data_IF_821959434971
#
_entry.id   IF_821959434971
#
_cell.length_a   1.000
_cell.length_b   1.000
_cell.length_c   1.000
_cell.angle_alpha   90.00
_cell.angle_beta   90.00
_cell.angle_gamma   90.00
#
_symmetry.space_group_name_H-M   'P 1'
#
loop_
_entity.id
_entity.type
_entity.pdbx_description
1 polymer ?
#
# COMPACT_ATOMS: atom_id res chain seq x y z
N UNK A 1 -8.36 -9.49 -75.75
CA UNK A 1 -8.64 -9.63 -74.63
C UNK A 1 -7.64 -8.50 -73.49
N UNK A 2 -8.62 -7.74 -72.96
CA UNK A 2 -7.74 -7.22 -71.66
C UNK A 2 -8.70 -6.27 -71.44
N UNK A 3 -9.04 -6.32 -69.96
CA UNK A 3 -9.72 -5.30 -69.62
C UNK A 3 -8.66 -5.11 -68.48
N UNK A 4 -8.53 -3.45 -68.51
CA UNK A 4 -6.92 -2.86 -67.30
C UNK A 4 -8.11 -2.26 -66.41
N UNK A 5 -7.68 -2.66 -65.37
CA UNK A 5 -7.87 -2.25 -63.88
C UNK A 5 -7.57 -1.08 -63.70
N UNK A 6 -8.16 0.24 -63.93
CA UNK A 6 -7.79 1.20 -63.44
C UNK A 6 -7.63 1.06 -61.39
N UNK A 7 -6.37 1.31 -60.79
CA UNK A 7 -6.98 0.95 -58.98
C UNK A 7 -7.07 2.44 -58.50
N UNK A 8 -8.68 2.61 -58.15
CA UNK A 8 -8.68 3.58 -57.64
C UNK A 8 -8.10 4.50 -56.20
N UNK A 9 -7.99 5.59 -56.71
CA UNK A 9 -7.02 6.38 -55.45
C UNK A 9 -7.92 6.39 -54.67
N UNK A 10 -7.08 5.77 -53.18
CA UNK A 10 -7.47 5.71 -51.86
C UNK A 10 -8.15 7.36 -51.25
N UNK A 11 -8.90 7.22 -50.50
CA UNK A 11 -9.42 7.64 -49.61
C UNK A 11 -8.92 8.40 -48.83
N UNK A 12 -9.05 9.45 -48.49
CA UNK A 12 -8.46 10.19 -47.42
C UNK A 12 -8.58 9.74 -46.21
N UNK A 13 -9.52 9.59 -45.89
CA UNK A 13 -10.10 8.93 -44.50
C UNK A 13 -9.51 7.68 -44.04
N UNK A 14 -9.63 7.02 -45.09
CA UNK A 14 -8.64 5.21 -45.48
C UNK A 14 -6.93 5.87 -44.94
N UNK A 15 -6.29 7.05 -45.50
CA UNK A 15 -4.79 7.37 -45.27
C UNK A 15 -4.75 7.72 -43.83
N UNK A 16 -5.89 8.70 -43.58
CA UNK A 16 -6.30 9.65 -42.04
C UNK A 16 -6.49 8.40 -41.10
N UNK A 17 -6.74 7.11 -41.44
CA UNK A 17 -7.29 6.20 -40.52
C UNK A 17 -5.95 5.36 -39.87
N UNK A 18 -5.06 5.05 -41.16
CA UNK A 18 -3.72 4.18 -41.43
C UNK A 18 -3.10 5.04 -40.63
N UNK A 19 -2.64 6.53 -40.73
CA UNK A 19 -1.83 7.29 -39.75
C UNK A 19 -2.21 7.00 -38.02
N UNK A 20 -3.52 7.16 -37.37
CA UNK A 20 -3.88 7.79 -36.16
C UNK A 20 -3.50 5.82 -35.78
N UNK A 21 -4.10 4.75 -36.67
CA UNK A 21 -4.21 3.57 -35.70
C UNK A 21 -2.62 2.99 -35.58
N UNK A 22 -1.20 3.45 -36.24
CA UNK A 22 -0.46 3.45 -35.86
C UNK A 22 0.27 4.20 -34.73
N UNK A 23 -0.54 5.84 -34.65
CA UNK A 23 -0.12 6.24 -33.37
C UNK A 23 -0.95 5.61 -32.36
N UNK A 24 -1.97 5.19 -32.04
CA UNK A 24 -2.93 4.24 -31.32
C UNK A 24 -1.89 2.88 -30.53
N UNK A 25 -1.77 2.12 -31.64
CA UNK A 25 -1.31 0.97 -31.87
C UNK A 25 0.65 1.20 -30.37
N UNK A 26 1.02 2.60 -30.54
CA UNK A 26 2.12 3.11 -29.95
C UNK A 26 1.73 3.10 -28.59
N UNK A 27 0.77 4.62 -28.67
CA UNK A 27 0.26 4.52 -26.99
C UNK A 27 -0.35 3.01 -26.43
N UNK A 28 -1.06 2.64 -27.06
CA UNK A 28 -1.37 1.15 -26.52
C UNK A 28 -0.87 0.42 -25.75
N UNK A 29 1.30 0.16 -26.43
CA UNK A 29 2.33 -0.23 -25.88
C UNK A 29 2.44 0.91 -24.70
N UNK A 30 3.03 2.44 -25.15
CA UNK A 30 3.48 3.29 -24.12
C UNK A 30 2.97 3.79 -22.71
N UNK A 31 1.50 3.35 -22.28
CA UNK A 31 0.54 3.76 -21.72
C UNK A 31 0.85 2.76 -20.54
N UNK A 32 0.71 1.20 -20.40
CA UNK A 32 0.97 0.54 -19.71
C UNK A 32 2.40 0.47 -19.28
N UNK A 33 3.42 0.58 -20.44
CA UNK A 33 5.04 0.77 -19.84
C UNK A 33 5.05 1.97 -19.55
N UNK A 34 4.68 3.44 -19.33
CA UNK A 34 4.46 4.49 -18.07
C UNK A 34 4.03 4.38 -17.18
N UNK A 35 3.19 3.29 -16.43
CA UNK A 35 2.57 3.36 -15.44
C UNK A 35 3.04 1.61 -14.63
N UNK A 36 4.24 1.04 -15.47
CA UNK A 36 5.01 -0.07 -14.90
C UNK A 36 5.68 0.06 -13.52
N UNK A 37 6.31 1.57 -13.35
CA UNK A 37 7.37 1.89 -12.13
C UNK A 37 6.63 1.72 -11.07
N UNK A 38 5.41 2.64 -11.15
CA UNK A 38 4.66 2.83 -9.89
C UNK A 38 4.11 1.26 -9.64
N UNK A 39 3.70 0.25 -10.19
CA UNK A 39 2.85 -0.67 -10.17
C UNK A 39 4.63 -1.83 -9.75
N UNK A 40 5.29 -1.80 -10.08
CA UNK A 40 6.35 -2.13 -9.91
C UNK A 40 6.22 -1.77 -8.19
N UNK A 41 6.53 -0.73 -7.99
CA UNK A 41 7.13 -0.28 -6.51
C UNK A 41 5.90 -0.50 -5.42
N UNK A 42 4.70 -0.01 -5.81
CA UNK A 42 3.25 -0.40 -5.12
C UNK A 42 3.48 -1.82 -4.76
N UNK A 43 3.82 -2.81 -5.65
CA UNK A 43 3.89 -4.53 -5.66
C UNK A 43 5.15 -4.81 -4.81
N UNK A 44 6.01 -4.52 -4.87
CA UNK A 44 7.28 -4.72 -4.16
C UNK A 44 6.58 -4.40 -2.73
N UNK A 45 6.54 -3.09 -2.71
CA UNK A 45 5.98 -2.43 -1.06
C UNK A 45 4.67 -3.72 -0.14
N UNK A 46 3.68 -4.03 -1.46
CA UNK A 46 2.42 -4.83 -0.68
C UNK A 46 3.29 -6.12 -0.54
N UNK A 47 4.46 -6.50 -1.25
CA UNK A 47 5.09 -8.26 -0.63
C UNK A 47 5.55 -8.15 -0.16
N UNK A 48 6.63 -6.33 0.40
CA UNK A 48 7.29 -6.84 1.67
C UNK A 48 9.00 -6.42 1.19
N UNK A 49 9.02 -6.94 -0.20
CA UNK A 49 10.40 -7.16 -0.61
C UNK A 49 11.10 -5.22 -0.32
N UNK A 50 10.42 -4.32 -0.31
CA UNK A 50 10.86 -3.15 -0.06
C UNK A 50 10.55 -2.59 1.88
N UNK A 51 10.85 -3.69 2.47
CA UNK A 51 10.99 -3.58 3.87
C UNK A 51 9.41 -3.62 4.57
N UNK A 52 9.23 -2.80 6.07
CA UNK A 52 7.93 -2.81 6.10
C UNK A 52 7.40 -1.72 5.94
N UNK A 53 8.20 -1.04 5.33
CA UNK A 53 7.08 0.19 4.80
C UNK A 53 8.16 1.08 3.87
N UNK A 54 7.05 2.08 3.57
CA UNK A 54 8.11 3.53 2.49
C UNK A 54 8.62 4.53 3.77
N UNK A 55 7.85 4.60 4.91
CA UNK A 55 8.88 5.01 6.11
C UNK A 55 9.15 4.32 7.11
N UNK A 56 10.00 3.96 7.77
CA UNK A 56 10.43 3.46 9.20
C UNK A 56 10.16 4.58 9.93
N UNK A 57 9.34 4.05 10.92
CA UNK A 57 9.34 5.03 12.43
C UNK A 57 10.06 4.91 13.75
N UNK A 58 10.71 3.37 13.06
CA UNK A 58 11.88 3.48 14.50
C UNK A 58 11.45 2.06 15.30
N UNK A 59 12.40 1.76 16.19
CA UNK A 59 11.58 0.76 17.35
C UNK A 59 11.01 0.97 18.40
N UNK A 60 9.80 0.77 18.52
CA UNK A 60 9.29 0.78 19.97
C UNK A 60 9.33 -0.19 20.69
N UNK A 61 10.63 0.67 22.15
CA UNK A 61 10.03 -0.46 22.83
C UNK A 61 8.73 -0.37 23.94
N UNK A 62 8.65 -1.47 24.38
CA UNK A 62 7.18 -1.68 25.42
C UNK A 62 7.37 -2.78 25.97
N UNK A 63 7.92 -2.15 27.65
CA UNK A 63 7.96 -3.30 28.65
C UNK A 63 9.40 -3.82 28.22
N UNK A 64 9.06 -5.76 28.53
CA UNK A 64 10.06 -6.33 28.01
C UNK A 64 10.56 -6.83 26.35
N UNK A 65 9.10 -6.05 25.54
CA UNK A 65 9.45 -6.24 24.62
C UNK A 65 9.71 -5.56 23.60
N UNK A 66 9.78 -5.49 22.66
CA UNK A 66 10.06 -4.35 21.33
C UNK A 66 10.12 -4.77 19.83
N UNK A 67 9.37 -3.69 18.86
CA UNK A 67 9.16 -4.37 17.92
C UNK A 67 9.83 -3.26 17.03
N UNK A 68 10.05 -3.28 15.53
CA UNK A 68 10.20 -2.01 14.50
C UNK A 68 8.94 -2.09 13.82
N UNK A 69 8.17 -0.51 13.66
CA UNK A 69 6.84 -0.26 13.37
C UNK A 69 7.23 0.67 12.05
N UNK A 70 6.86 0.44 10.80
CA UNK A 70 6.78 1.46 9.98
C UNK A 70 5.66 1.54 9.42
N UNK A 71 5.28 3.12 8.68
CA UNK A 71 4.30 3.32 8.14
C UNK A 71 4.42 2.52 6.62
N UNK A 72 3.24 1.81 6.34
CA UNK A 72 3.12 1.37 4.72
C UNK A 72 3.66 2.44 3.84
N UNK A 73 2.49 3.03 4.10
CA UNK A 73 3.24 4.36 2.61
C UNK A 73 3.68 5.86 3.60
N UNK A 74 4.12 6.77 2.91
CA UNK A 74 4.90 7.93 3.65
C UNK A 74 3.62 9.04 3.18
N UNK A 75 2.52 9.07 3.49
CA UNK A 75 1.38 9.86 2.91
C UNK A 75 0.31 10.05 3.44
N UNK A 76 -0.84 10.99 4.14
CA UNK A 76 -1.74 11.30 4.68
C UNK A 76 -2.57 9.68 4.62
N UNK A 77 -3.80 9.66 5.98
CA UNK A 77 -4.73 8.82 5.65
C UNK A 77 -5.44 8.42 4.66
N UNK A 78 -5.64 7.57 4.03
CA UNK A 78 -6.49 7.36 2.53
C UNK A 78 -8.34 7.11 2.74
N UNK A 79 -9.08 7.79 2.27
CA UNK A 79 -10.59 7.43 2.17
C UNK A 79 -10.52 5.64 1.59
N UNK A 80 -11.43 5.01 2.99
CA UNK A 80 -11.61 3.58 2.72
C UNK A 80 -13.24 2.99 2.70
N UNK A 81 -13.25 3.63 1.36
CA UNK A 81 -15.13 4.03 1.51
C UNK A 81 -16.18 4.59 2.68
N UNK A 82 -16.82 4.13 3.20
CA UNK A 82 -17.78 4.26 4.46
C UNK A 82 -17.22 3.67 5.89
N UNK A 83 -15.65 3.41 5.92
CA UNK A 83 -15.15 3.26 6.78
C UNK A 83 -14.23 4.42 7.52
N UNK A 84 -14.31 5.13 6.48
CA UNK A 84 -13.44 6.74 6.75
C UNK A 84 -12.03 6.46 6.03
N UNK A 85 -11.27 7.14 7.01
CA UNK A 85 -10.23 7.25 7.14
C UNK A 85 -9.04 6.43 7.47
N UNK A 86 -8.33 5.77 6.65
CA UNK A 86 -7.44 5.22 7.27
C UNK A 86 -6.15 4.76 7.16
N UNK A 87 -5.08 4.32 8.04
CA UNK A 87 -3.49 4.14 7.59
C UNK A 87 -2.97 3.20 8.00
N UNK A 88 -2.32 2.92 7.00
CA UNK A 88 -1.82 1.40 7.05
C UNK A 88 -0.08 1.46 7.92
N UNK A 89 -0.44 0.63 8.79
CA UNK A 89 0.90 0.17 9.60
C UNK A 89 1.72 -1.22 9.22
N UNK A 90 2.69 -1.54 9.21
CA UNK A 90 3.57 -2.87 9.64
C UNK A 90 4.87 -2.82 10.59
N UNK A 91 4.48 -4.05 11.18
CA UNK A 91 5.61 -4.17 12.31
C UNK A 91 6.50 -5.52 12.31
N UNK A 92 7.78 -5.60 12.77
CA UNK A 92 8.19 -6.69 13.35
C UNK A 92 8.69 -7.03 14.58
N UNK A 93 8.21 -7.91 15.02
CA UNK A 93 8.43 -8.29 16.73
C UNK A 93 10.63 -8.29 16.24
N UNK A 94 10.61 -8.15 17.67
CA UNK A 94 12.64 -8.77 17.55
C UNK A 94 12.71 -10.10 17.83
N UNK A 95 13.67 -10.30 17.70
CA UNK A 95 14.03 -12.16 17.57
C UNK A 95 13.46 -12.94 19.47
N UNK A 96 14.04 -11.75 20.45
CA UNK A 96 13.52 -11.93 21.72
C UNK A 96 12.48 -11.82 21.78
N UNK A 97 11.13 -11.42 21.23
CA UNK A 97 10.14 -11.06 21.89
C UNK A 97 9.00 -11.88 21.12
N UNK A 98 9.88 -12.69 19.76
CA UNK A 98 8.48 -13.94 19.43
C UNK A 98 7.94 -14.41 19.95
N UNK A 99 8.75 -15.15 20.41
CA UNK A 99 8.08 -16.47 21.45
C UNK A 99 7.18 -16.19 22.92
N UNK A 100 7.41 -14.62 23.10
CA UNK A 100 6.66 -14.34 24.61
C UNK A 100 5.47 -13.85 23.85
N UNK A 101 5.17 -12.48 22.90
CA UNK A 101 4.15 -11.64 22.03
C UNK A 101 2.97 -13.10 21.95
N UNK A 102 1.65 -13.00 22.63
CA UNK A 102 0.71 -13.57 21.62
C UNK A 102 0.20 -13.01 20.52
N UNK A 103 -0.42 -11.22 21.03
CA UNK A 103 -0.94 -9.87 20.18
C UNK A 103 -0.33 -9.32 19.96
N UNK A 104 0.09 -8.11 19.13
CA UNK A 104 0.37 -6.72 19.11
C UNK A 104 -0.92 -5.83 18.62
N UNK A 105 -1.16 -4.46 18.81
CA UNK A 105 -1.91 -3.71 19.04
C UNK A 105 -1.63 -2.54 18.58
N UNK A 106 -2.59 -1.86 18.31
CA UNK A 106 -2.07 -0.43 17.56
C UNK A 106 -3.34 0.60 18.02
N UNK A 107 -3.19 1.72 18.07
CA UNK A 107 -4.73 2.53 18.65
C UNK A 107 -4.07 3.99 18.43
N UNK A 108 -4.78 5.33 18.47
CA UNK A 108 -4.58 6.67 18.61
C UNK A 108 -5.12 6.94 19.92
N UNK A 109 -3.78 7.34 20.91
CA UNK A 109 -4.22 7.55 22.28
C UNK A 109 -4.25 5.83 23.25
N UNK A 110 -3.53 6.65 24.19
CA UNK A 110 -3.49 5.54 25.09
C UNK A 110 -4.61 4.74 25.67
N UNK A 111 -5.11 3.54 25.80
CA UNK A 111 -6.20 2.45 25.77
C UNK A 111 -6.26 2.59 27.14
N UNK A 112 -7.70 2.18 27.77
CA UNK A 112 -8.29 2.32 29.20
C UNK A 112 -8.42 0.62 29.49
N UNK A 113 -8.20 -0.50 28.94
CA UNK A 113 -8.01 -1.56 29.06
C UNK A 113 -7.51 -2.42 27.35
N UNK A 114 -7.11 -4.03 27.86
CA UNK A 114 -6.85 -4.76 26.48
C UNK A 114 -7.89 -4.87 25.61
N UNK A 115 -9.02 -4.89 25.97
CA UNK A 115 -9.94 -5.28 25.25
C UNK A 115 -10.47 -3.63 24.51
N UNK A 116 -9.84 -2.57 24.60
CA UNK A 116 -9.83 -1.26 23.81
C UNK A 116 -7.78 -1.23 23.42
N UNK A 117 -7.48 -1.98 23.33
CA UNK A 117 -6.37 -1.83 23.10
C UNK A 117 -6.22 -1.30 21.41
N UNK A 118 -7.61 -0.96 20.53
CA UNK A 118 -6.89 -0.49 19.11
C UNK A 118 -7.04 -1.76 18.17
N UNK A 119 -6.31 -1.97 17.17
CA UNK A 119 -6.56 -2.26 15.98
C UNK A 119 -5.21 -3.59 16.17
N UNK A 120 -5.75 -4.88 15.84
CA UNK A 120 -4.52 -5.76 16.30
C UNK A 120 -3.98 -5.77 14.81
N UNK A 121 -2.35 -5.70 14.95
CA UNK A 121 -1.69 -6.68 13.90
C UNK A 121 -1.82 -7.58 13.67
N UNK A 122 -1.70 -8.30 12.61
CA UNK A 122 -2.27 -9.67 11.73
C UNK A 122 -0.84 -9.81 10.92
N UNK A 123 -0.29 -11.25 10.98
CA UNK A 123 0.78 -11.94 9.67
C UNK A 123 1.92 -12.90 10.52
N UNK A 124 3.07 -12.45 10.29
CA UNK A 124 4.24 -13.86 10.82
C UNK A 124 4.80 -12.88 11.81
N UNK A 125 5.44 -12.62 12.46
CA UNK A 125 5.95 -12.06 13.39
C UNK A 125 6.70 -10.96 13.10
N UNK A 126 7.46 -11.65 11.99
CA UNK A 126 8.26 -10.77 11.00
C UNK A 126 7.84 -9.58 10.31
N UNK A 127 6.58 -9.93 10.12
CA UNK A 127 5.91 -8.59 9.31
C UNK A 127 4.55 -9.02 9.47
N UNK A 128 3.89 -8.17 10.43
CA UNK A 128 2.23 -7.94 10.69
C UNK A 128 2.06 -6.23 10.25
N UNK A 129 0.58 -6.57 9.86
CA UNK A 129 -0.48 -5.50 9.38
C UNK A 129 -1.11 -5.11 9.91
N UNK A 130 -1.28 -3.93 10.19
CA UNK A 130 -2.34 -3.07 10.89
C UNK A 130 -3.05 -2.15 9.94
N UNK A 131 -4.52 -2.01 10.26
CA UNK A 131 -4.89 -0.43 9.35
C UNK A 131 -5.79 0.05 10.44
N UNK A 132 -5.38 1.07 10.87
CA UNK A 132 -5.42 1.77 11.55
C UNK A 132 -6.86 3.08 11.33
N UNK A 133 -7.66 2.91 11.76
CA UNK A 133 -8.88 4.11 11.55
C UNK A 133 -8.43 5.63 12.21
N UNK A 134 -8.51 6.64 11.55
CA UNK A 134 -8.05 7.81 11.41
C UNK A 134 -8.90 8.52 11.49
N UNK A 135 -10.11 9.10 12.69
CA UNK A 135 -11.17 10.00 12.73
C UNK A 135 -10.66 11.76 12.04
N UNK A 136 -11.56 11.98 11.68
CA UNK A 136 -10.95 13.44 10.46
C UNK A 136 -10.78 14.48 11.58
N UNK A 137 -11.42 14.46 12.78
CA UNK A 137 -10.97 15.51 14.36
C UNK A 137 -9.54 14.85 14.73
N UNK A 138 -8.97 13.73 14.26
CA UNK A 138 -7.86 13.31 14.34
C UNK A 138 -6.63 14.35 14.63
N UNK A 139 -5.93 15.46 15.85
CA UNK A 139 -5.38 15.95 15.26
C UNK A 139 -3.38 15.45 14.73
N UNK A 140 -2.94 16.44 14.17
CA UNK A 140 -1.69 16.15 13.71
C UNK A 140 -0.59 15.64 14.40
N UNK A 141 -0.49 15.61 15.73
CA UNK A 141 0.13 15.90 17.01
C UNK A 141 -0.41 14.74 17.52
N UNK A 142 -1.42 13.84 17.26
CA UNK A 142 -2.14 13.07 18.09
C UNK A 142 -0.85 11.65 18.27
N UNK A 143 -0.76 10.66 19.77
CA UNK A 143 0.03 10.13 19.95
C UNK A 143 -0.28 8.81 19.72
N UNK A 144 0.79 8.10 18.65
CA UNK A 144 0.20 6.46 18.15
C UNK A 144 0.83 5.47 19.65
N UNK A 145 -0.04 4.61 20.17
CA UNK A 145 -0.13 3.53 21.05
C UNK A 145 -0.02 2.52 20.84
N UNK A 146 1.31 1.55 21.33
CA UNK A 146 1.33 0.40 21.03
C UNK A 146 1.12 -0.23 22.06
N UNK A 147 0.42 -1.33 21.78
CA UNK A 147 -0.38 -2.69 23.32
C UNK A 147 0.40 -3.86 22.65
N UNK A 148 1.27 -4.12 23.68
CA UNK A 148 1.81 -5.86 23.35
C UNK A 148 1.37 -6.48 24.75
N UNK A 149 0.66 -7.86 24.28
CA UNK A 149 0.12 -8.99 24.99
C UNK A 149 0.80 -9.93 24.95
N UNK A 150 1.52 -10.43 26.36
CA UNK A 150 2.27 -11.50 26.47
C UNK A 150 1.25 -13.11 26.43
N UNK A 151 1.90 -14.35 26.50
CA UNK A 151 1.82 -15.81 26.49
C UNK A 151 0.99 -15.98 28.19
N UNK A 152 1.63 -15.39 28.88
CA UNK A 152 1.46 -15.42 30.11
C UNK A 152 0.27 -15.52 31.06
#
# INVERSE_FOLDING_TARGET
MSKTVTAQPPSTLSRLWHKWRFHINILLLLVPLGFMPKYFADASLFRGDSGLGERDVGTVQVGPWSLQLAELRNEGPRPDGPAGYMKSFNAALSDSSIDQVKAAYLRIGKPRSLRAAGVIFFGTPYRMGATLPIPERTRADAELWITLEGWD
#
